data_IF_313076292512
#
_entry.id   IF_313076292512
#
_cell.length_a   1.000
_cell.length_b   1.000
_cell.length_c   1.000
_cell.angle_alpha   90.00
_cell.angle_beta   90.00
_cell.angle_gamma   90.00
#
_symmetry.space_group_name_H-M   'P 1'
#
loop_
_entity.id
_entity.type
_entity.pdbx_description
1 polymer ?
#
# COMPACT_ATOMS: atom_id res chain seq x y z
N UNK A 1 -67.37 -16.68 -4.84
CA UNK A 1 -67.84 -16.47 -3.95
C UNK A 1 -66.74 -15.39 -3.44
N UNK A 2 -66.87 -14.37 -3.27
CA UNK A 2 -67.31 -13.45 -2.16
C UNK A 2 -65.96 -12.88 -0.96
N UNK A 3 -65.24 -12.17 -0.83
CA UNK A 3 -66.36 -10.51 -0.62
C UNK A 3 -65.33 -9.47 -0.42
N UNK A 4 -65.43 -8.40 -0.38
CA UNK A 4 -64.37 -7.51 -0.54
C UNK A 4 -65.01 -6.37 0.81
N UNK A 5 -64.03 -5.75 1.52
CA UNK A 5 -64.50 -4.09 2.00
C UNK A 5 -65.17 -4.41 3.24
N UNK A 6 -65.17 -3.14 4.41
CA UNK A 6 -64.21 -2.31 4.57
C UNK A 6 -63.34 -2.11 6.18
N UNK A 7 -62.93 -0.97 5.91
CA UNK A 7 -62.83 -0.05 7.26
C UNK A 7 -62.21 -0.11 8.83
N UNK A 8 -61.16 0.85 9.34
CA UNK A 8 -60.98 1.94 9.25
C UNK A 8 -59.86 2.17 10.56
N UNK A 9 -59.62 3.05 10.33
CA UNK A 9 -58.44 4.08 11.46
C UNK A 9 -57.90 4.19 12.25
N UNK A 10 -56.70 4.90 12.52
CA UNK A 10 -55.81 5.00 12.93
C UNK A 10 -55.88 5.98 14.45
N UNK A 11 -55.00 6.25 15.26
CA UNK A 11 -53.45 5.52 15.08
C UNK A 11 -53.69 5.64 16.72
N UNK A 12 -52.40 4.38 17.63
CA UNK A 12 -52.17 4.25 18.71
C UNK A 12 -50.76 4.95 19.46
N UNK A 13 -50.77 5.99 19.20
CA UNK A 13 -49.48 6.24 20.10
C UNK A 13 -48.74 5.93 21.15
N UNK A 14 -47.76 5.39 21.08
CA UNK A 14 -47.03 4.44 21.81
C UNK A 14 -45.30 5.41 21.69
N UNK A 15 -45.58 5.88 23.47
CA UNK A 15 -44.13 6.67 23.62
C UNK A 15 -42.73 6.09 23.64
N UNK A 16 -42.05 7.09 22.85
CA UNK A 16 -40.84 7.69 23.55
C UNK A 16 -40.20 7.07 24.08
N UNK A 17 -39.41 5.99 24.09
CA UNK A 17 -38.28 5.10 25.15
C UNK A 17 -37.09 5.59 24.09
N UNK A 18 -36.58 6.77 24.66
CA UNK A 18 -35.35 6.93 24.53
C UNK A 18 -34.39 6.37 24.98
N UNK A 19 -33.64 5.56 24.64
CA UNK A 19 -32.50 5.05 24.96
C UNK A 19 -30.82 5.76 25.21
N UNK A 20 -30.57 5.38 26.29
CA UNK A 20 -29.13 6.45 26.34
C UNK A 20 -28.39 6.77 25.39
N UNK A 21 -28.39 7.94 24.73
CA UNK A 21 -27.30 8.05 23.39
C UNK A 21 -25.91 7.97 24.21
N UNK A 22 -25.27 6.90 23.75
CA UNK A 22 -23.94 6.60 23.83
C UNK A 22 -23.14 8.23 23.69
N UNK A 23 -23.02 8.93 24.38
CA UNK A 23 -21.90 9.93 24.38
C UNK A 23 -20.91 9.46 23.37
N UNK A 24 -20.82 10.04 22.55
CA UNK A 24 -19.52 9.98 21.96
C UNK A 24 -18.59 10.76 22.47
N UNK A 25 -17.55 10.79 22.83
CA UNK A 25 -16.65 12.04 23.72
C UNK A 25 -16.37 12.91 22.51
N UNK A 26 -16.74 13.83 22.10
CA UNK A 26 -16.03 14.61 20.92
C UNK A 26 -14.41 14.98 21.76
N UNK A 27 -13.99 14.61 20.77
CA UNK A 27 -12.42 14.47 21.12
C UNK A 27 -11.97 16.53 20.55
N UNK A 28 -11.86 16.92 22.22
CA UNK A 28 -11.64 18.29 22.03
C UNK A 28 -10.29 18.14 21.38
N UNK A 29 -9.65 18.55 20.81
CA UNK A 29 -8.18 18.57 20.00
C UNK A 29 -7.38 19.50 21.27
N UNK A 30 -6.64 19.68 21.72
CA UNK A 30 -5.73 20.64 22.58
C UNK A 30 -5.80 21.22 22.06
N UNK A 31 -5.50 22.40 22.66
CA UNK A 31 -5.46 23.87 22.53
C UNK A 31 -4.23 24.05 22.08
N UNK A 32 -3.57 23.80 20.72
CA UNK A 32 -1.83 24.36 20.26
C UNK A 32 -1.54 25.55 20.83
N UNK A 33 -0.78 25.16 22.13
CA UNK A 33 -0.24 26.08 22.95
C UNK A 33 1.13 26.68 21.72
N UNK A 34 0.80 27.56 20.81
CA UNK A 34 1.84 28.10 20.15
C UNK A 34 2.99 28.54 21.01
N UNK A 35 4.05 28.34 20.86
CA UNK A 35 5.75 28.51 21.13
C UNK A 35 5.88 30.08 20.78
N UNK A 36 6.06 31.10 21.51
CA UNK A 36 6.41 32.25 21.07
C UNK A 36 8.08 32.45 21.21
N UNK A 37 8.66 32.86 20.35
CA UNK A 37 9.73 33.24 20.97
C UNK A 37 9.98 34.51 21.79
N UNK A 38 11.35 34.89 21.64
CA UNK A 38 11.42 35.94 22.79
C UNK A 38 11.22 37.41 22.39
N UNK A 39 10.20 37.64 21.27
CA UNK A 39 9.98 38.87 20.77
C UNK A 39 8.25 38.44 20.52
N UNK A 40 7.60 37.54 21.04
CA UNK A 40 6.56 37.58 21.28
C UNK A 40 5.52 36.93 19.37
N UNK A 41 6.53 36.33 18.96
CA UNK A 41 6.20 36.15 16.96
C UNK A 41 5.65 34.75 17.51
N UNK A 42 4.73 33.99 16.76
CA UNK A 42 4.79 32.52 16.79
C UNK A 42 5.28 32.07 15.91
N UNK A 43 5.97 31.08 16.61
CA UNK A 43 6.66 29.99 15.94
C UNK A 43 5.64 28.95 15.19
N UNK A 44 5.82 29.30 14.03
CA UNK A 44 5.99 27.72 13.30
C UNK A 44 6.32 26.58 13.62
N UNK A 45 6.43 25.85 12.56
CA UNK A 45 7.03 24.60 12.15
C UNK A 45 8.14 25.09 11.69
N UNK A 46 9.51 25.91 11.97
CA UNK A 46 10.37 26.76 11.55
C UNK A 46 11.19 25.64 10.65
N UNK A 47 10.67 25.22 9.58
CA UNK A 47 11.50 24.77 8.75
C UNK A 47 12.15 26.00 7.74
N UNK A 48 13.54 25.91 7.91
CA UNK A 48 14.15 27.41 7.12
C UNK A 48 13.68 26.88 5.53
N UNK A 49 13.76 27.94 4.70
CA UNK A 49 13.44 28.48 3.57
C UNK A 49 14.67 28.06 2.92
N UNK A 50 15.08 26.84 2.13
CA UNK A 50 16.31 27.64 1.20
C UNK A 50 17.75 26.35 1.72
N UNK A 51 17.55 24.97 1.45
CA UNK A 51 18.82 24.72 1.57
C UNK A 51 18.48 23.31 0.82
N UNK A 52 18.88 22.82 -0.42
CA UNK A 52 18.70 21.27 -1.14
C UNK A 52 17.31 20.20 -0.60
N UNK A 53 16.00 21.18 -0.96
CA UNK A 53 15.21 20.07 -1.34
C UNK A 53 15.36 19.03 -2.42
N UNK A 54 15.50 18.11 -2.32
CA UNK A 54 16.19 16.98 -4.02
C UNK A 54 14.34 17.86 -4.74
N UNK A 55 14.63 18.02 -5.72
CA UNK A 55 13.72 18.05 -7.06
C UNK A 55 12.88 16.84 -6.97
N UNK A 56 12.12 16.82 -6.53
CA UNK A 56 10.78 15.40 -5.98
C UNK A 56 9.70 15.82 -7.35
N UNK A 57 9.95 16.34 -8.25
CA UNK A 57 8.88 16.80 -9.68
C UNK A 57 10.07 16.63 -10.43
N UNK A 58 9.96 15.14 -11.41
CA UNK A 58 10.72 14.86 -12.77
C UNK A 58 9.67 15.62 -13.74
N UNK A 59 10.15 16.55 -14.60
CA UNK A 59 8.87 17.06 -15.76
C UNK A 59 8.66 15.55 -16.48
N UNK A 60 9.93 14.75 -17.10
CA UNK A 60 9.74 13.96 -17.77
C UNK A 60 8.95 12.53 -16.89
N UNK A 61 8.81 12.95 -15.97
CA UNK A 61 8.38 11.53 -14.88
C UNK A 61 6.96 11.20 -15.19
N UNK A 62 6.69 10.15 -14.09
CA UNK A 62 4.73 9.33 -14.26
C UNK A 62 4.44 9.73 -13.20
N UNK A 63 3.18 10.10 -13.50
CA UNK A 63 2.06 11.07 -12.15
C UNK A 63 2.49 9.90 -11.29
N UNK A 64 2.30 10.41 -10.16
CA UNK A 64 2.29 9.80 -8.79
C UNK A 64 0.93 9.00 -8.65
N UNK A 65 -0.21 9.67 -8.84
CA UNK A 65 -1.41 9.03 -8.26
C UNK A 65 -1.75 7.47 -9.66
N UNK A 66 -1.03 7.41 -10.87
CA UNK A 66 -1.07 6.66 -11.70
C UNK A 66 0.19 5.66 -11.03
N UNK A 67 1.56 5.67 -10.48
CA UNK A 67 1.97 4.82 -10.43
C UNK A 67 1.63 4.23 -8.65
N UNK A 68 1.06 4.95 -7.63
CA UNK A 68 0.35 4.03 -7.07
C UNK A 68 -0.41 3.59 -7.03
N UNK A 69 -1.73 3.60 -8.27
CA UNK A 69 -3.02 3.07 -8.37
C UNK A 69 -2.29 1.46 -9.52
N UNK A 70 -0.69 1.97 -10.14
CA UNK A 70 -0.38 0.78 -10.57
C UNK A 70 0.24 -0.27 -9.48
N UNK A 71 1.07 0.01 -8.40
CA UNK A 71 1.32 -0.38 -7.30
C UNK A 71 0.09 -1.36 -6.42
N UNK A 72 -0.91 -1.20 -7.10
CA UNK A 72 -2.24 -1.45 -6.03
C UNK A 72 -2.56 -1.11 -4.90
N UNK A 73 -2.20 0.40 -4.75
CA UNK A 73 -2.73 1.07 -3.54
C UNK A 73 -4.53 1.97 -3.65
N UNK A 74 -4.87 1.50 -5.05
CA UNK A 74 -6.38 1.70 -5.27
C UNK A 74 -6.58 2.48 -5.99
N UNK A 75 -7.58 2.99 -6.90
CA UNK A 75 -8.23 3.45 -8.24
C UNK A 75 -6.97 4.57 -8.00
N UNK A 76 -7.06 5.88 -9.12
CA UNK A 76 -6.67 6.94 -9.23
C UNK A 76 -7.18 8.39 -8.33
N UNK A 77 -7.78 7.77 -8.18
CA UNK A 77 -9.02 8.99 -7.52
C UNK A 77 -8.52 8.78 -5.88
N UNK A 78 -8.88 7.24 -5.33
CA UNK A 78 -8.33 6.98 -4.08
C UNK A 78 -6.63 7.00 -3.70
N UNK A 79 -6.17 7.22 -4.83
CA UNK A 79 -4.45 7.47 -4.47
C UNK A 79 -4.28 9.21 -4.69
N UNK A 80 -5.05 10.00 -5.22
CA UNK A 80 -5.09 11.38 -4.53
C UNK A 80 -5.36 11.79 -3.19
N UNK A 81 -6.14 10.88 -2.51
CA UNK A 81 -6.53 11.16 -1.39
C UNK A 81 -5.59 11.03 -0.48
N UNK A 82 -5.08 9.62 -0.82
CA UNK A 82 -3.51 9.20 0.11
C UNK A 82 -3.09 10.41 0.02
N UNK A 83 -2.40 10.93 -1.36
CA UNK A 83 -1.05 12.04 -1.38
C UNK A 83 -2.08 13.35 -0.32
N UNK A 84 -3.38 13.87 -0.81
CA UNK A 84 -3.65 15.32 0.23
C UNK A 84 -3.66 14.52 1.47
N UNK A 85 -3.96 13.24 1.77
CA UNK A 85 -3.69 13.50 3.46
C UNK A 85 -2.32 13.06 4.45
N UNK A 86 -1.35 12.99 2.90
CA UNK A 86 -0.14 12.93 3.69
C UNK A 86 0.71 11.86 4.12
N UNK A 87 0.10 10.80 3.60
CA UNK A 87 0.18 9.25 3.69
C UNK A 87 1.56 8.79 2.84
N UNK A 88 1.95 9.61 1.62
CA UNK A 88 3.09 9.23 0.64
C UNK A 88 3.80 10.07 0.98
N UNK A 89 5.24 9.10 0.95
CA UNK A 89 6.62 10.27 0.69
C UNK A 89 7.61 9.35 -0.30
N UNK A 90 8.26 10.13 -1.11
CA UNK A 90 9.12 10.39 -2.27
C UNK A 90 10.72 10.43 -1.51
N UNK A 91 11.59 9.55 -1.31
CA UNK A 91 13.12 9.83 -0.94
C UNK A 91 12.75 10.83 0.18
N UNK A 92 11.98 10.64 1.33
CA UNK A 92 12.25 10.57 2.62
C UNK A 92 10.75 12.09 2.78
N UNK A 93 10.76 12.89 2.24
CA UNK A 93 9.59 14.16 1.99
C UNK A 93 8.21 13.51 1.85
N UNK A 94 7.16 14.43 2.89
CA UNK A 94 6.20 14.10 2.75
C UNK A 94 5.22 14.82 1.48
N UNK A 95 4.65 14.23 0.86
CA UNK A 95 3.76 14.91 -0.37
C UNK A 95 2.72 15.03 -0.03
N UNK A 96 2.15 15.94 -0.41
CA UNK A 96 0.07 16.48 0.40
C UNK A 96 -0.20 17.27 -1.37
N UNK A 97 0.75 17.90 -2.49
CA UNK A 97 0.59 18.65 -3.55
C UNK A 97 0.14 17.51 -4.57
N UNK A 98 -1.05 17.93 -5.51
CA UNK A 98 -1.37 16.70 -6.71
C UNK A 98 -0.94 17.18 -7.79
N UNK A 99 -0.32 16.24 -8.89
CA UNK A 99 0.16 16.64 -10.08
C UNK A 99 1.94 16.54 -9.76
N UNK A 100 2.56 15.96 -8.81
CA UNK A 100 3.66 15.62 -8.66
C UNK A 100 3.96 14.25 -9.48
N UNK A 101 5.16 14.50 -10.70
CA UNK A 101 5.29 13.69 -11.67
C UNK A 101 6.65 12.45 -10.55
N UNK A 102 7.13 11.63 -11.04
CA UNK A 102 8.04 10.73 -10.21
C UNK A 102 8.63 10.18 -11.07
N UNK A 103 9.96 9.76 -10.93
CA UNK A 103 10.35 8.64 -11.87
C UNK A 103 10.78 7.76 -11.38
N UNK A 104 10.01 6.42 -11.45
CA UNK A 104 9.73 5.07 -10.55
C UNK A 104 11.25 4.26 -10.66
N UNK A 105 12.16 4.71 -11.71
CA UNK A 105 13.65 3.85 -11.64
C UNK A 105 14.35 4.38 -10.70
N UNK A 106 14.43 5.89 -10.08
CA UNK A 106 15.40 6.50 -9.49
C UNK A 106 14.68 6.58 -7.84
N UNK A 107 13.99 7.05 -7.82
CA UNK A 107 13.12 7.83 -7.03
C UNK A 107 12.69 6.79 -5.73
N UNK A 108 12.63 6.62 -4.76
CA UNK A 108 12.09 5.87 -3.59
C UNK A 108 10.70 6.66 -3.04
N UNK A 109 9.57 5.37 -3.66
CA UNK A 109 8.61 6.39 -2.89
C UNK A 109 7.78 5.20 -1.80
N UNK A 110 7.04 5.63 -0.62
CA UNK A 110 6.57 4.96 0.51
C UNK A 110 4.99 5.40 0.77
N UNK A 111 4.04 4.85 1.03
CA UNK A 111 2.95 4.71 1.65
C UNK A 111 2.67 3.92 2.77
N UNK A 112 2.41 4.50 3.85
CA UNK A 112 2.19 4.15 4.98
C UNK A 112 3.38 4.01 5.58
N UNK A 113 4.79 4.19 5.50
CA UNK A 113 5.95 3.81 5.76
C UNK A 113 6.19 2.39 5.06
N UNK A 114 5.84 1.90 4.26
CA UNK A 114 6.20 1.14 3.53
C UNK A 114 6.67 1.38 1.90
N UNK A 115 7.64 0.72 1.61
CA UNK A 115 8.53 1.23 0.21
C UNK A 115 7.58 0.33 -0.63
N UNK A 116 7.76 1.41 -1.92
CA UNK A 116 7.05 0.59 -2.88
C UNK A 116 7.45 -0.08 -3.88
N UNK A 117 7.75 -1.27 -4.28
CA UNK A 117 8.66 -1.72 -5.65
C UNK A 117 7.70 -0.93 -6.52
N UNK A 118 8.68 -0.07 -6.98
CA UNK A 118 8.05 0.36 -8.53
C UNK A 118 8.47 -0.44 -9.73
N UNK A 119 9.76 -1.36 -9.97
CA UNK A 119 10.64 -2.13 -10.40
C UNK A 119 9.73 -3.26 -11.36
N UNK A 120 8.65 -3.16 -12.34
CA UNK A 120 8.33 -3.91 -13.07
C UNK A 120 9.05 -5.48 -13.54
N UNK A 121 9.86 -4.85 -13.68
CA UNK A 121 10.88 -6.32 -13.89
C UNK A 121 11.42 -6.80 -13.17
N UNK A 122 11.46 -7.11 -11.70
CA UNK A 122 11.46 -7.83 -10.28
C UNK A 122 10.28 -8.46 -10.10
N UNK A 123 10.69 -10.04 -10.66
CA UNK A 123 9.36 -11.01 -10.37
C UNK A 123 9.86 -11.95 -8.88
N UNK A 124 8.75 -11.99 -8.39
CA UNK A 124 8.97 -13.18 -7.02
C UNK A 124 7.23 -13.48 -6.65
N UNK A 125 7.74 -14.87 -6.78
CA UNK A 125 6.83 -15.98 -7.43
C UNK A 125 6.76 -16.50 -5.78
N UNK A 126 5.18 -17.18 -5.47
CA UNK A 126 5.67 -17.94 -4.17
C UNK A 126 4.94 -19.61 -4.82
N UNK A 127 6.40 -20.50 -4.49
CA UNK A 127 5.89 -21.74 -5.15
C UNK A 127 5.59 -22.39 -3.95
N UNK A 128 4.64 -23.51 -4.03
CA UNK A 128 4.42 -24.78 -2.75
C UNK A 128 5.12 -25.56 -3.39
N UNK A 129 6.61 -25.92 -3.05
CA UNK A 129 7.68 -26.97 -3.49
C UNK A 129 6.86 -28.28 -3.18
N UNK A 130 6.28 -29.52 -4.27
CA UNK A 130 6.01 -30.48 -3.98
C UNK A 130 7.34 -31.53 -3.57
N UNK A 131 6.84 -32.64 -3.02
CA UNK A 131 8.06 -33.87 -2.28
C UNK A 131 8.48 -34.39 -3.79
N UNK A 132 10.02 -34.92 -4.02
CA UNK A 132 10.62 -35.43 -4.63
C UNK A 132 11.12 -34.32 -5.70
N UNK A 133 11.14 -33.53 -5.85
CA UNK A 133 11.75 -32.26 -6.53
C UNK A 133 12.72 -31.80 -5.77
N UNK A 134 14.09 -31.28 -6.23
CA UNK A 134 15.66 -31.10 -6.01
C UNK A 134 15.30 -29.37 -5.82
N UNK A 135 15.65 -28.76 -4.73
CA UNK A 135 15.92 -27.52 -4.62
C UNK A 135 16.96 -26.50 -5.48
N UNK A 136 16.88 -26.88 -7.02
CA UNK A 136 17.86 -26.73 -7.75
C UNK A 136 17.27 -26.13 -9.05
N UNK A 137 17.97 -24.80 -10.10
CA UNK A 137 17.85 -25.09 -11.52
C UNK A 137 18.48 -26.19 -12.84
N UNK A 138 19.26 -26.71 -11.75
CA UNK A 138 19.50 -27.94 -12.91
C UNK A 138 20.30 -29.08 -11.95
N UNK A 139 19.66 -30.25 -12.19
CA UNK A 139 19.91 -31.47 -11.33
C UNK A 139 21.02 -32.39 -11.66
N UNK A 140 22.05 -32.72 -11.75
CA UNK A 140 22.86 -33.16 -12.91
C UNK A 140 22.71 -34.68 -12.51
N UNK A 141 21.62 -35.63 -11.68
CA UNK A 141 21.19 -37.00 -11.55
C UNK A 141 20.17 -37.22 -12.44
N UNK A 142 19.12 -35.95 -13.25
CA UNK A 142 18.24 -35.84 -13.86
C UNK A 142 17.14 -36.24 -13.06
N UNK A 143 16.82 -35.80 -11.75
CA UNK A 143 15.53 -35.89 -10.81
C UNK A 143 14.65 -34.40 -11.59
N UNK A 144 13.78 -34.42 -11.21
CA UNK A 144 12.69 -33.62 -11.03
C UNK A 144 13.12 -32.08 -10.35
N UNK A 145 13.54 -31.18 -10.83
CA UNK A 145 14.25 -29.86 -10.25
C UNK A 145 12.90 -28.65 -10.46
N UNK A 146 13.53 -27.66 -10.36
CA UNK A 146 12.26 -26.03 -9.80
C UNK A 146 12.20 -25.72 -11.51
N UNK A 147 12.90 -25.88 -12.27
CA UNK A 147 12.94 -25.38 -14.13
C UNK A 147 11.57 -25.84 -14.48
N UNK A 148 11.13 -26.78 -13.79
CA UNK A 148 9.22 -27.26 -14.38
C UNK A 148 8.74 -26.09 -14.26
N UNK A 149 9.16 -25.56 -13.04
CA UNK A 149 7.85 -24.70 -12.05
C UNK A 149 8.57 -22.92 -12.74
N UNK A 150 9.27 -22.71 -13.58
CA UNK A 150 9.85 -21.29 -14.35
C UNK A 150 9.80 -21.27 -15.58
N UNK A 151 9.40 -22.65 -16.66
CA UNK A 151 9.43 -22.38 -17.91
C UNK A 151 8.40 -21.66 -18.21
N UNK A 152 6.79 -21.25 -17.75
CA UNK A 152 6.06 -20.09 -18.36
C UNK A 152 6.77 -18.68 -18.03
N UNK A 153 7.63 -18.19 -17.09
CA UNK A 153 8.32 -17.10 -16.95
C UNK A 153 9.07 -16.79 -18.25
N UNK A 154 9.01 -15.50 -18.69
CA UNK A 154 10.06 -15.04 -19.29
C UNK A 154 11.45 -14.40 -19.10
N UNK A 155 11.42 -14.61 -17.58
CA UNK A 155 12.61 -13.72 -16.63
C UNK A 155 13.40 -15.56 -16.42
N UNK A 156 14.12 -14.88 -16.26
CA UNK A 156 15.43 -16.26 -15.51
C UNK A 156 15.17 -15.95 -13.92
N UNK A 157 14.24 -17.32 -12.83
CA UNK A 157 14.26 -17.06 -11.56
C UNK A 157 15.35 -17.91 -11.02
N UNK A 158 15.66 -17.53 -9.49
CA UNK A 158 16.24 -18.32 -8.82
C UNK A 158 15.51 -19.03 -7.60
N UNK A 159 16.01 -19.83 -7.22
CA UNK A 159 15.47 -19.85 -5.33
C UNK A 159 16.24 -19.15 -4.52
N UNK A 160 15.36 -18.72 -3.34
CA UNK A 160 15.51 -18.28 -2.63
C UNK A 160 15.24 -19.19 -1.43
N UNK A 161 16.70 -19.72 -0.74
CA UNK A 161 16.47 -20.78 0.23
C UNK A 161 16.81 -21.86 -0.24
N UNK A 162 16.26 -23.03 0.77
CA UNK A 162 16.47 -24.73 -0.37
C UNK A 162 15.30 -25.34 0.80
N UNK A 163 14.87 -26.37 0.67
CA UNK A 163 14.05 -27.28 1.04
C UNK A 163 14.41 -28.85 0.17
N UNK A 164 14.08 -29.60 1.35
CA UNK A 164 15.14 -30.98 1.12
C UNK A 164 14.10 -31.81 -0.06
N UNK A 165 15.20 -32.92 -0.77
CA UNK A 165 13.84 -33.52 -1.22
C UNK A 165 12.47 -33.88 -1.03
N UNK A 166 12.66 -35.07 0.13
CA UNK A 166 11.26 -35.19 0.81
C UNK A 166 10.55 -34.35 1.54
N UNK A 167 11.04 -32.84 1.40
CA UNK A 167 9.91 -31.91 2.06
C UNK A 167 9.19 -30.85 1.18
N UNK A 168 8.20 -30.77 1.61
CA UNK A 168 7.33 -30.02 0.79
C UNK A 168 6.75 -28.62 1.34
N UNK A 169 6.61 -27.45 0.85
CA UNK A 169 6.22 -25.96 1.48
C UNK A 169 7.04 -24.92 0.60
N UNK A 170 6.29 -23.91 1.40
CA UNK A 170 7.16 -22.46 0.74
C UNK A 170 8.41 -22.27 0.42
N UNK A 171 8.38 -22.14 -1.25
CA UNK A 171 9.92 -21.93 -1.89
C UNK A 171 9.85 -20.55 -2.45
N UNK A 172 10.54 -19.44 -2.20
CA UNK A 172 10.23 -18.24 -3.33
C UNK A 172 11.13 -18.62 -4.32
N UNK A 173 10.77 -17.77 -5.33
CA UNK A 173 11.17 -17.70 -6.82
C UNK A 173 11.52 -16.49 -6.97
N UNK A 174 12.95 -15.95 -7.29
CA UNK A 174 12.88 -14.43 -7.86
C UNK A 174 14.00 -14.21 -9.10
N UNK A 175 13.62 -13.26 -9.34
CA UNK A 175 15.12 -12.52 -10.05
C UNK A 175 15.62 -11.48 -9.87
N UNK A 176 15.63 -11.54 -8.21
CA UNK A 176 16.08 -10.30 -7.47
C UNK A 176 16.98 -10.90 -6.94
N UNK A 177 18.43 -10.89 -7.56
CA UNK A 177 19.59 -11.48 -7.31
C UNK A 177 20.28 -11.07 -6.01
N UNK A 178 19.63 -9.70 -4.98
CA UNK A 178 20.09 -9.47 -3.87
C UNK A 178 18.91 -10.21 -2.59
N UNK A 179 18.11 -11.02 -3.17
CA UNK A 179 17.46 -11.92 -2.35
C UNK A 179 17.55 -13.49 -2.68
N UNK A 180 18.68 -13.77 -3.36
CA UNK A 180 18.85 -15.20 -4.13
C UNK A 180 19.66 -15.59 -3.28
#
# INVERSE_FOLDING_TARGET
MAAARPGGDSPRRRRSGAGPARRRSAFTPPKQVRLRDGSGSPVGPSGTAGEDRPELHREDGERLQKVLARAGFGSRRACEALISAGRVRIDGEIVQEQGIRIDPSTQVVHVDGRRLQLDETKLTVVLNKPRHVVSAMSDPEGRRDLTEFTADYSQRLYHVGRLDYETEGLLLLTNDGELA
#
